data_IF_159724947920
#
_entry.id   IF_159724947920
#
_cell.length_a   1.000
_cell.length_b   1.000
_cell.length_c   1.000
_cell.angle_alpha   90.00
_cell.angle_beta   90.00
_cell.angle_gamma   90.00
#
_symmetry.space_group_name_H-M   'P 1'
#
loop_
_entity.id
_entity.type
_entity.pdbx_description
1 polymer ?
#
# COMPACT_ATOMS: atom_id res chain seq x y z
N UNK A 1 -17.90 13.06 -3.85
CA UNK A 1 -16.58 13.50 -3.11
C UNK A 1 -15.54 12.31 -2.46
N UNK A 2 -14.36 12.02 -3.17
CA UNK A 2 -13.73 11.25 -2.17
C UNK A 2 -12.84 11.83 -0.86
N UNK A 3 -12.68 11.16 -0.11
CA UNK A 3 -11.20 11.78 1.29
C UNK A 3 -10.54 10.66 1.45
N UNK A 4 -9.32 11.24 1.13
CA UNK A 4 -7.81 10.78 1.36
C UNK A 4 -7.34 11.04 2.62
N UNK A 5 -7.33 10.09 3.97
CA UNK A 5 -6.48 10.39 4.89
C UNK A 5 -4.85 9.30 4.97
N UNK A 6 -3.85 10.17 5.19
CA UNK A 6 -2.56 9.60 5.66
C UNK A 6 -2.06 9.89 7.00
N UNK A 7 -2.34 8.69 7.82
CA UNK A 7 -1.69 9.19 8.97
C UNK A 7 0.12 8.64 9.26
N UNK A 8 0.57 9.27 10.18
CA UNK A 8 2.25 8.84 10.18
C UNK A 8 2.35 9.74 11.23
N UNK A 9 3.48 9.50 12.28
CA UNK A 9 4.10 10.19 13.35
C UNK A 9 3.85 11.58 12.69
N UNK A 10 3.67 12.61 13.66
CA UNK A 10 3.98 13.71 13.82
C UNK A 10 5.36 14.22 13.85
N UNK A 11 5.83 15.25 13.15
CA UNK A 11 7.48 16.04 13.07
C UNK A 11 7.26 16.29 14.12
N UNK A 12 6.28 17.55 15.02
CA UNK A 12 6.48 18.58 15.62
C UNK A 12 6.20 18.14 16.77
N UNK A 13 5.62 16.52 16.94
CA UNK A 13 5.40 16.30 18.74
C UNK A 13 5.52 15.01 18.76
N UNK A 14 6.97 14.59 18.89
CA UNK A 14 7.80 13.46 19.13
C UNK A 14 7.97 13.43 20.04
N UNK A 15 7.70 11.62 20.73
CA UNK A 15 7.99 10.29 19.71
C UNK A 15 6.47 9.96 19.73
N UNK A 16 5.28 10.78 20.10
CA UNK A 16 4.32 9.83 20.22
C UNK A 16 3.10 10.29 19.03
N UNK A 17 3.70 11.70 18.71
CA UNK A 17 2.47 12.19 18.05
C UNK A 17 2.55 11.33 16.96
N UNK A 18 0.89 11.80 16.08
CA UNK A 18 1.02 11.11 14.82
C UNK A 18 0.06 12.41 14.07
N UNK A 19 0.51 12.79 12.59
CA UNK A 19 -0.50 13.87 11.46
C UNK A 19 -1.04 12.77 11.03
N UNK A 20 -2.14 13.46 10.83
CA UNK A 20 -2.80 12.98 9.63
C UNK A 20 -3.17 13.94 8.47
N UNK A 21 -2.94 13.67 7.47
CA UNK A 21 -3.09 14.40 6.00
C UNK A 21 -5.08 13.92 5.79
N UNK A 22 -5.66 14.83 5.42
CA UNK A 22 -6.84 14.69 4.57
C UNK A 22 -7.29 15.32 3.11
N UNK A 23 -7.13 15.04 2.31
CA UNK A 23 -7.21 15.41 1.04
C UNK A 23 -8.89 15.43 0.80
N UNK A 24 -9.44 15.56 0.48
CA UNK A 24 -10.98 15.99 -0.78
C UNK A 24 -10.91 16.09 -1.98
N UNK A 25 -11.12 15.75 -2.92
CA UNK A 25 -10.65 15.00 -4.52
C UNK A 25 -12.28 14.82 -4.55
N UNK A 26 -12.50 15.43 -5.99
CA UNK A 26 -13.82 15.01 -6.85
C UNK A 26 -13.43 13.96 -7.20
N UNK A 27 -14.97 13.06 -7.16
CA UNK A 27 -14.55 11.82 -7.51
C UNK A 27 -13.76 11.57 -9.12
N UNK A 28 -14.19 12.33 -9.88
CA UNK A 28 -14.03 11.93 -11.17
C UNK A 28 -12.17 12.24 -11.36
N UNK A 29 -12.11 13.22 -10.34
CA UNK A 29 -10.47 13.50 -10.26
C UNK A 29 -9.63 11.90 -9.80
N UNK A 30 -10.31 12.14 -8.47
CA UNK A 30 -9.92 10.65 -7.31
C UNK A 30 -9.40 9.53 -8.39
N UNK A 31 -10.58 9.14 -9.72
CA UNK A 31 -11.02 7.49 -10.64
C UNK A 31 -10.07 8.02 -11.63
N UNK A 32 -9.18 9.16 -12.13
CA UNK A 32 -8.32 9.69 -12.89
C UNK A 32 -6.98 9.17 -12.50
N UNK A 33 -6.90 9.87 -11.42
CA UNK A 33 -5.34 9.43 -10.54
C UNK A 33 -5.09 7.94 -10.04
N UNK A 34 -6.00 7.25 -9.82
CA UNK A 34 -6.09 5.58 -9.68
C UNK A 34 -5.69 5.31 -10.86
N UNK A 35 -6.60 5.22 -11.71
CA UNK A 35 -6.22 4.80 -13.35
C UNK A 35 -4.88 4.66 -13.77
N UNK A 36 -4.61 6.09 -13.69
CA UNK A 36 -3.00 6.59 -13.61
C UNK A 36 -1.87 5.47 -13.20
N UNK A 37 -2.23 5.47 -11.38
CA UNK A 37 -1.08 5.25 -10.77
C UNK A 37 -0.87 3.77 -10.87
N UNK A 38 -1.95 2.72 -11.28
CA UNK A 38 -2.39 1.57 -11.46
C UNK A 38 -1.88 0.93 -12.94
N UNK A 39 -1.90 1.94 -13.77
CA UNK A 39 -1.01 2.06 -15.13
C UNK A 39 0.36 1.82 -15.65
N UNK A 40 1.08 3.43 -14.16
CA UNK A 40 2.47 3.51 -13.92
C UNK A 40 3.17 2.13 -13.50
N UNK A 41 2.24 1.37 -12.51
CA UNK A 41 2.91 1.12 -11.57
C UNK A 41 2.59 -0.64 -11.65
N UNK A 42 1.86 -0.84 -12.52
CA UNK A 42 1.66 -2.13 -13.38
C UNK A 42 0.94 -2.98 -12.37
N UNK A 43 -0.61 -2.34 -11.50
CA UNK A 43 -1.15 -2.57 -10.93
C UNK A 43 -1.88 -4.38 -11.28
N UNK A 44 -1.85 -5.09 -10.71
CA UNK A 44 -2.56 -6.75 -11.18
C UNK A 44 -4.27 -6.63 -10.69
N UNK A 45 -4.86 -7.40 -11.55
CA UNK A 45 -6.11 -7.66 -10.75
C UNK A 45 -6.25 -8.79 -10.20
N UNK A 46 -5.22 -9.88 -10.63
CA UNK A 46 -5.69 -11.38 -9.97
C UNK A 46 -3.76 -11.65 -9.49
N UNK A 47 -3.87 -11.83 -8.90
CA UNK A 47 -2.50 -12.25 -7.86
C UNK A 47 -2.58 -13.71 -7.83
N UNK A 48 -1.46 -14.59 -7.33
CA UNK A 48 -0.96 -15.60 -7.06
C UNK A 48 -2.31 -16.17 -5.46
N UNK A 49 -2.38 -17.30 -5.25
CA UNK A 49 -3.49 -17.47 -4.18
C UNK A 49 -2.01 -17.99 -3.54
N UNK A 50 -2.01 -17.46 -2.01
CA UNK A 50 -1.23 -18.19 -0.85
C UNK A 50 -1.66 -19.50 -0.83
N UNK A 51 -2.53 -19.69 -0.63
CA UNK A 51 -3.29 -21.13 -0.25
C UNK A 51 -3.45 -21.76 -1.18
N UNK A 52 -2.72 -21.67 -2.58
CA UNK A 52 -2.51 -22.39 -3.78
C UNK A 52 -1.70 -23.79 -2.91
N UNK A 53 -2.00 -24.82 -3.44
CA UNK A 53 -1.50 -26.22 -3.00
C UNK A 53 -1.54 -26.93 -4.63
N UNK A 54 -0.34 -27.59 -5.30
CA UNK A 54 -0.51 -27.85 -6.60
C UNK A 54 -0.75 -29.30 -5.80
N UNK A 55 -0.92 -29.89 -5.11
CA UNK A 55 -0.74 -31.15 -4.64
C UNK A 55 -2.28 -31.68 -4.43
N UNK A 56 -3.25 -30.68 -4.15
CA UNK A 56 -4.20 -30.99 -4.11
C UNK A 56 -5.12 -30.67 -5.30
N UNK A 57 -5.70 -31.96 -6.32
CA UNK A 57 -6.24 -31.84 -7.41
C UNK A 57 -7.61 -30.86 -7.63
N UNK A 58 -8.05 -30.09 -8.67
CA UNK A 58 -8.97 -29.71 -8.27
C UNK A 58 -10.92 -30.74 -8.54
N UNK A 59 -10.21 -31.87 -9.28
CA UNK A 59 -11.62 -32.87 -8.83
C UNK A 59 -10.81 -34.17 -8.56
N UNK A 60 -11.70 -35.09 -7.43
CA UNK A 60 -11.82 -36.02 -6.80
C UNK A 60 -13.05 -36.66 -7.38
N UNK A 61 -12.63 -38.02 -8.17
CA UNK A 61 -13.68 -39.06 -8.59
C UNK A 61 -14.68 -38.20 -9.61
N UNK A 62 -14.41 -37.30 -10.95
CA UNK A 62 -15.11 -36.59 -11.55
C UNK A 62 -15.95 -35.74 -10.65
N UNK A 63 -15.72 -35.43 -9.55
CA UNK A 63 -16.58 -34.08 -8.58
C UNK A 63 -15.68 -33.05 -8.18
N UNK A 64 -15.89 -31.68 -8.03
CA UNK A 64 -15.24 -31.01 -7.51
C UNK A 64 -14.84 -31.20 -6.34
N UNK A 65 -13.09 -31.16 -6.07
CA UNK A 65 -12.94 -31.28 -4.64
C UNK A 65 -12.97 -30.04 -3.60
N UNK A 66 -13.76 -29.81 -2.93
CA UNK A 66 -14.17 -28.45 -1.82
C UNK A 66 -12.62 -28.14 -1.46
N UNK A 67 -11.39 -29.06 -1.02
CA UNK A 67 -10.05 -28.80 -0.72
C UNK A 67 -9.62 -27.95 -1.77
N UNK A 68 -10.10 -28.03 -2.96
CA UNK A 68 -9.38 -26.93 -4.17
C UNK A 68 -9.03 -25.65 -3.95
N UNK A 69 -8.08 -24.93 -4.12
CA UNK A 69 -8.18 -23.36 -3.88
C UNK A 69 -7.29 -23.22 -5.35
N UNK A 70 -7.78 -22.47 -6.03
CA UNK A 70 -7.55 -21.69 -7.04
C UNK A 70 -6.46 -21.16 -7.52
N UNK A 71 -5.21 -20.98 -8.32
CA UNK A 71 -3.90 -21.10 -8.40
C UNK A 71 -3.99 -19.34 -8.15
N UNK A 72 -4.80 -18.29 -8.74
CA UNK A 72 -4.81 -16.72 -8.73
C UNK A 72 -6.20 -16.62 -8.11
N UNK A 73 -6.12 -15.33 -7.25
CA UNK A 73 -7.48 -14.93 -6.62
C UNK A 73 -7.67 -13.49 -7.01
N UNK A 74 -8.48 -12.68 -6.88
CA UNK A 74 -8.34 -11.75 -7.10
C UNK A 74 -7.61 -10.81 -6.37
N UNK A 75 -7.15 -9.62 -6.63
CA UNK A 75 -6.34 -9.10 -5.48
C UNK A 75 -6.97 -8.71 -4.63
N UNK A 76 -6.43 -8.73 -2.85
CA UNK A 76 -7.28 -8.46 -1.68
C UNK A 76 -6.96 -6.99 -2.11
N UNK A 77 -5.70 -6.44 -2.18
CA UNK A 77 -5.73 -4.34 -2.54
C UNK A 77 -6.34 -4.31 -3.75
N UNK A 78 -7.52 -3.20 -3.32
CA UNK A 78 -7.93 -2.72 -4.69
C UNK A 78 -7.07 -1.62 -5.19
N UNK A 79 -7.78 -1.32 -6.27
CA UNK A 79 -6.78 -0.23 -7.23
C UNK A 79 -7.09 1.50 -6.27
N UNK A 80 -7.54 1.51 -5.69
CA UNK A 80 -7.82 2.46 -5.00
C UNK A 80 -7.05 3.13 -3.69
N UNK A 81 -6.77 1.72 -3.15
CA UNK A 81 -5.62 1.27 -2.19
C UNK A 81 -4.18 1.52 -2.55
N UNK A 82 -4.12 0.60 -3.86
CA UNK A 82 -2.65 -0.13 -4.24
C UNK A 82 -1.97 1.18 -4.74
N UNK A 83 -3.53 2.91 -5.67
CA UNK A 83 -2.87 4.11 -6.03
C UNK A 83 -2.02 5.11 -4.56
N UNK A 84 -3.10 4.64 -3.74
CA UNK A 84 -2.70 5.17 -2.37
C UNK A 84 -1.42 4.68 -1.92
N UNK A 85 -1.12 3.83 -1.81
CA UNK A 85 0.23 3.10 -1.31
C UNK A 85 0.68 3.25 -1.93
N UNK A 86 1.10 3.66 -3.44
CA UNK A 86 2.04 4.10 -4.07
C UNK A 86 2.22 5.42 -3.50
N UNK A 87 1.35 5.98 -3.64
CA UNK A 87 1.23 7.80 -3.10
C UNK A 87 2.29 7.73 -1.69
N UNK A 88 1.62 7.26 -0.67
CA UNK A 88 2.28 7.30 0.39
C UNK A 88 3.99 6.58 0.58
N UNK A 89 4.49 5.70 -0.55
CA UNK A 89 5.77 5.05 -0.46
C UNK A 89 6.60 5.94 -1.17
N UNK A 90 5.98 7.12 -2.44
CA UNK A 90 6.73 8.27 -2.70
C UNK A 90 7.56 9.08 -1.50
N UNK A 91 6.17 9.59 -0.84
CA UNK A 91 6.79 10.57 0.57
C UNK A 91 7.44 9.86 1.41
N UNK A 92 7.38 8.74 1.66
CA UNK A 92 8.40 8.13 2.60
C UNK A 92 9.92 7.66 2.38
N UNK A 93 10.34 7.84 0.76
CA UNK A 93 11.01 7.26 0.03
C UNK A 93 11.79 8.77 -0.03
N UNK A 94 11.61 10.10 0.04
CA UNK A 94 11.75 11.04 0.32
C UNK A 94 12.33 10.90 1.62
N UNK A 95 11.59 10.69 2.42
CA UNK A 95 12.07 10.97 3.63
C UNK A 95 13.21 9.68 3.79
N UNK A 96 13.01 8.90 3.57
CA UNK A 96 14.24 7.67 3.67
C UNK A 96 15.68 8.34 3.35
N UNK A 97 15.62 8.48 2.09
CA UNK A 97 16.39 9.48 0.91
C UNK A 97 17.37 10.57 1.63
N UNK A 98 15.96 11.42 2.09
CA UNK A 98 16.97 12.34 3.43
C UNK A 98 17.50 11.78 4.79
N UNK A 99 16.92 11.09 5.05
CA UNK A 99 17.29 10.48 6.79
C UNK A 99 18.50 9.95 6.32
N UNK A 100 18.97 9.28 5.18
CA UNK A 100 20.33 8.38 4.39
C UNK A 100 21.11 9.80 4.37
N UNK A 101 21.13 10.38 3.70
CA UNK A 101 22.04 11.07 3.84
C UNK A 101 22.49 12.53 5.26
N UNK A 102 21.36 12.67 5.91
CA UNK A 102 21.92 13.12 7.03
C UNK A 102 22.92 12.49 8.11
N UNK A 103 22.42 10.82 7.44
CA UNK A 103 22.79 9.75 8.66
C UNK A 103 24.47 9.80 7.85
N UNK A 104 25.11 9.60 6.82
CA UNK A 104 26.10 9.82 5.64
C UNK A 104 26.94 10.91 6.61
N UNK A 105 26.33 12.14 6.64
CA UNK A 105 27.07 13.28 7.53
C UNK A 105 27.28 12.83 8.62
N UNK A 106 26.23 12.36 9.83
CA UNK A 106 26.50 12.26 10.94
C UNK A 106 27.29 11.02 11.21
N UNK A 107 27.16 9.73 10.28
CA UNK A 107 28.12 8.49 10.45
C UNK A 107 27.23 7.75 11.04
N UNK A 108 25.97 7.98 11.19
CA UNK A 108 24.92 6.89 11.79
C UNK A 108 23.68 6.52 10.79
N UNK A 109 23.41 4.94 11.54
CA UNK A 109 22.23 4.83 10.99
C UNK A 109 20.97 4.57 11.29
N UNK A 110 20.77 5.58 12.48
CA UNK A 110 20.04 6.11 13.22
C UNK A 110 19.12 7.32 12.59
N UNK A 111 19.11 7.38 11.73
CA UNK A 111 18.35 8.50 11.09
C UNK A 111 17.72 7.83 9.95
N UNK A 112 18.15 6.98 9.92
CA UNK A 112 17.16 5.82 8.69
C UNK A 112 15.69 5.40 9.75
N UNK A 113 16.43 4.49 10.60
CA UNK A 113 15.22 4.14 11.67
C UNK A 113 14.19 5.12 11.76
N UNK A 114 14.71 6.53 11.99
CA UNK A 114 13.72 7.33 12.43
C UNK A 114 12.71 7.73 11.39
N UNK A 115 12.61 6.98 10.24
CA UNK A 115 11.61 7.33 9.06
C UNK A 115 10.68 6.28 9.23
N UNK A 116 11.13 5.46 10.28
CA UNK A 116 10.16 4.12 10.44
C UNK A 116 9.70 4.29 11.62
N UNK A 117 8.35 4.27 11.66
CA UNK A 117 7.53 3.30 11.42
C UNK A 117 6.70 4.17 10.08
N UNK A 118 6.09 3.53 9.23
CA UNK A 118 5.49 3.60 7.75
C UNK A 118 4.10 4.52 8.41
N UNK A 119 3.87 5.41 7.59
CA UNK A 119 2.38 5.68 7.37
C UNK A 119 1.29 5.04 7.37
N UNK A 120 0.34 4.82 8.07
CA UNK A 120 -0.81 4.06 7.15
C UNK A 120 -1.58 5.27 6.47
N UNK A 121 -2.28 4.35 5.49
CA UNK A 121 -3.08 5.00 4.55
C UNK A 121 -4.78 4.44 4.90
N UNK A 122 -5.38 5.37 4.58
CA UNK A 122 -6.87 4.62 4.70
C UNK A 122 -7.34 5.56 3.51
N UNK A 123 -8.46 4.87 2.92
CA UNK A 123 -9.14 5.35 1.77
C UNK A 123 -10.89 5.17 2.12
N UNK A 124 -11.71 6.26 1.92
CA UNK A 124 -12.60 6.90 2.17
C UNK A 124 -13.64 7.34 1.20
N UNK A 125 -15.16 6.98 1.21
CA UNK A 125 -15.63 7.79 -0.06
C UNK A 125 -16.86 8.20 0.96
N UNK A 126 -16.83 8.90 0.14
CA UNK A 126 -17.85 10.30 1.18
C UNK A 126 -19.02 10.89 0.33
#
# INVERSE_FOLDING_TARGET
MARVTVEGPDPTNLPDGRATLTIDILDQGLLLVVQAMCSAYNYQTMVDNPDYDPAIPEEVDGQPNPDYKPRQIQNPIGPGTFALMKTVDFWMDHGRTYAKKQGELAGGQQALEQVEPLAQVTYSQI
#
